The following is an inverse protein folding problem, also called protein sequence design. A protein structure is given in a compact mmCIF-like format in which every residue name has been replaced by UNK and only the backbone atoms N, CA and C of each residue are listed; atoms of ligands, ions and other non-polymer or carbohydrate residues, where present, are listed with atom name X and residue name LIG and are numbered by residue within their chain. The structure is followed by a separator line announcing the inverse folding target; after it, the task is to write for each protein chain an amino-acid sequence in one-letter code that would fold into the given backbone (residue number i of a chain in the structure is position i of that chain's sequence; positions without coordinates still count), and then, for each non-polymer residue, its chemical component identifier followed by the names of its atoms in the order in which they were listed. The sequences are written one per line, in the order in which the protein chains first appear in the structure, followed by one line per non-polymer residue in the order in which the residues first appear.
data_IF_014737332209
#
_entry.id   IF_014737332209
#
_cell.length_a   1.000
_cell.length_b   1.000
_cell.length_c   1.000
_cell.angle_alpha   90.00
_cell.angle_beta   90.00
_cell.angle_gamma   90.00
#
_symmetry.space_group_name_H-M   'P 1'
#
loop_
_entity.id
_entity.type
_entity.pdbx_description
1 polymer ?
#
# COMPACT_ATOMS: atom_id res chain seq x y z
N UNK A 1 1.35 -16.82 26.85
CA UNK A 1 -0.07 -15.28 26.29
C UNK A 1 0.30 -14.95 25.11
N UNK A 2 -0.37 -15.02 24.30
CA UNK A 2 0.24 -13.60 23.12
C UNK A 2 -0.63 -12.72 23.69
N UNK A 3 -0.18 -11.53 23.42
CA UNK A 3 -1.00 -10.12 24.16
C UNK A 3 -1.84 -10.20 22.49
N UNK A 4 -2.67 -9.87 22.12
CA UNK A 4 -3.41 -9.20 21.36
C UNK A 4 -3.09 -7.28 20.97
N UNK A 5 -2.02 -7.05 20.38
CA UNK A 5 -1.77 -5.96 19.93
C UNK A 5 -2.99 -5.30 19.04
N UNK A 6 -3.22 -4.52 19.51
CA UNK A 6 -4.82 -3.46 18.67
C UNK A 6 -4.29 -3.06 17.84
N UNK A 7 -4.19 -3.99 16.75
CA UNK A 7 -3.92 -3.65 15.46
C UNK A 7 -4.96 -2.56 14.63
N UNK A 8 -4.34 -1.54 13.60
CA UNK A 8 -5.13 -0.49 12.75
C UNK A 8 -6.40 -1.06 12.47
N UNK A 9 -7.41 -1.55 12.71
CA UNK A 9 -8.31 -2.67 12.21
C UNK A 9 -8.79 -2.03 10.87
N UNK A 10 -9.22 -0.65 10.84
CA UNK A 10 -10.03 0.10 9.31
C UNK A 10 -9.25 1.00 9.04
N UNK A 11 -9.36 1.64 7.96
CA UNK A 11 -9.29 2.89 7.41
C UNK A 11 -10.30 3.27 6.39
N UNK A 12 -10.62 4.61 6.49
CA UNK A 12 -11.51 5.47 6.10
C UNK A 12 -11.54 5.80 5.23
N UNK A 13 -11.05 5.46 3.63
CA UNK A 13 -10.82 6.25 2.14
C UNK A 13 -12.02 5.94 1.30
N UNK A 14 -11.72 7.54 0.38
CA UNK A 14 -12.73 7.04 -1.19
C UNK A 14 -11.78 6.72 -2.27
N UNK A 15 -12.24 6.20 -3.13
CA UNK A 15 -11.55 5.92 -4.86
C UNK A 15 -11.93 7.50 -5.29
N UNK A 16 -10.97 7.81 -5.88
CA UNK A 16 -11.29 9.41 -6.61
C UNK A 16 -10.93 8.44 -7.97
N UNK A 17 -12.26 8.32 -8.56
CA UNK A 17 -12.12 7.55 -10.42
C UNK A 17 -11.72 9.03 -11.15
N UNK A 18 -11.06 8.32 -12.18
CA UNK A 18 -10.44 8.76 -13.07
C UNK A 18 -11.34 10.28 -13.77
N UNK A 19 -10.50 10.98 -14.59
CA UNK A 19 -11.22 12.24 -14.70
C UNK A 19 -13.24 12.15 -15.15
N UNK A 20 -13.91 12.76 -14.58
CA UNK A 20 -15.14 12.87 -15.46
C UNK A 20 -16.28 12.26 -14.42
N UNK A 21 -15.87 11.46 -13.65
CA UNK A 21 -16.81 10.28 -12.87
C UNK A 21 -17.62 10.66 -11.70
N UNK A 22 -16.94 12.07 -11.05
CA UNK A 22 -17.18 11.79 -9.48
C UNK A 22 -16.63 11.62 -8.70
N UNK A 23 -16.42 11.85 -7.17
CA UNK A 23 -16.41 11.00 -6.38
C UNK A 23 -17.07 9.92 -5.62
N UNK A 24 -16.33 9.04 -5.10
CA UNK A 24 -16.78 8.03 -4.60
C UNK A 24 -17.19 8.16 -3.43
N UNK A 25 -18.29 7.25 -3.00
CA UNK A 25 -18.48 7.51 -1.56
C UNK A 25 -17.41 7.23 -0.84
N UNK A 26 -17.75 7.59 0.78
CA UNK A 26 -16.25 6.96 1.58
C UNK A 26 -16.55 5.19 1.92
N UNK A 27 -15.77 4.65 2.38
CA UNK A 27 -15.46 4.01 3.02
C UNK A 27 -14.99 3.27 3.82
N UNK A 28 -15.03 2.04 4.46
CA UNK A 28 -14.19 1.56 5.19
C UNK A 28 -13.45 0.26 4.98
N UNK A 29 -12.11 -0.22 5.40
CA UNK A 29 -11.76 -1.37 4.65
C UNK A 29 -10.80 -1.94 6.07
N UNK A 30 -10.19 -2.85 6.12
CA UNK A 30 -9.34 -3.67 7.01
C UNK A 30 -8.26 -2.69 6.24
N UNK A 31 -6.64 -2.73 6.76
CA UNK A 31 -5.57 -2.17 6.07
C UNK A 31 -4.86 -2.74 5.14
N UNK A 32 -5.02 -3.91 5.08
CA UNK A 32 -4.69 -5.02 4.11
C UNK A 32 -5.04 -5.21 2.73
N UNK A 33 -6.12 -5.04 2.67
CA UNK A 33 -7.12 -4.71 1.67
C UNK A 33 -7.53 -3.11 1.49
N UNK A 34 -7.11 -2.34 2.06
CA UNK A 34 -6.84 -0.85 1.75
C UNK A 34 -5.36 -0.88 0.97
N UNK A 35 -4.24 -1.18 1.29
CA UNK A 35 -3.79 -1.37 1.14
C UNK A 35 -3.45 -1.66 -0.61
N UNK A 36 -4.57 -2.80 -0.98
CA UNK A 36 -4.57 -3.71 -2.34
C UNK A 36 -5.48 -3.04 -3.00
N UNK A 37 -6.03 -1.69 -2.75
CA UNK A 37 -6.78 -0.94 -3.39
C UNK A 37 -6.85 0.37 -3.45
N UNK A 38 -5.50 1.14 -3.65
CA UNK A 38 -5.34 2.37 -3.70
C UNK A 38 -3.95 1.81 -5.04
N UNK A 39 -4.26 2.69 -5.94
CA UNK A 39 -3.78 2.82 -7.03
C UNK A 39 -2.28 2.85 -7.43
N UNK A 40 -1.67 3.46 -6.54
CA UNK A 40 -0.04 3.93 -6.68
C UNK A 40 0.38 2.48 -5.54
N UNK A 41 -0.11 1.56 -4.67
CA UNK A 41 0.49 0.31 -4.17
C UNK A 41 -0.17 -0.62 -5.13
N UNK A 42 -0.89 -0.37 -5.89
CA UNK A 42 -1.50 -1.52 -6.55
C UNK A 42 -0.56 -2.02 -7.84
N UNK A 43 0.07 -0.82 -8.29
CA UNK A 43 1.02 -1.57 -9.46
C UNK A 43 2.11 -1.83 -8.54
N UNK A 44 3.03 -1.62 -7.28
CA UNK A 44 3.99 -2.52 -6.73
C UNK A 44 3.31 -3.97 -6.36
N UNK A 45 2.24 -3.88 -6.05
CA UNK A 45 1.71 -4.88 -4.77
C UNK A 45 1.37 -6.21 -6.42
N UNK A 46 0.18 -5.47 -7.31
CA UNK A 46 -0.06 -6.16 -8.50
C UNK A 46 0.52 -7.12 -9.37
N UNK A 47 1.85 -6.10 -9.85
CA UNK A 47 2.89 -6.19 -10.92
C UNK A 47 3.57 -6.56 -10.58
N UNK A 48 4.39 -6.12 -9.45
CA UNK A 48 5.79 -6.68 -8.90
C UNK A 48 5.68 -7.60 -7.99
N UNK A 49 4.32 -7.86 -6.87
CA UNK A 49 4.37 -8.58 -5.90
C UNK A 49 5.58 -8.14 -4.48
N UNK A 50 5.95 -6.51 -4.67
CA UNK A 50 6.73 -6.44 -3.88
C UNK A 50 5.95 -5.12 -2.85
N UNK A 51 6.16 -5.68 -1.61
CA UNK A 51 5.42 -4.38 -0.44
C UNK A 51 6.76 -3.20 -0.22
N UNK A 52 6.44 -1.93 -0.28
CA UNK A 52 6.99 -1.03 0.02
C UNK A 52 7.94 -1.01 1.38
N UNK A 53 9.44 -0.62 1.79
CA UNK A 53 9.85 -0.77 3.45
C UNK A 53 8.64 0.38 3.83
N UNK A 54 8.66 0.02 5.04
CA UNK A 54 8.15 1.38 6.13
C UNK A 54 8.13 2.86 6.17
N UNK A 55 9.16 2.86 6.17
CA UNK A 55 9.52 4.73 5.49
C UNK A 55 8.75 4.67 4.49
N UNK A 56 8.73 4.03 3.75
CA UNK A 56 8.44 4.74 2.15
C UNK A 56 6.88 4.68 1.91
N UNK A 57 6.30 3.21 2.92
CA UNK A 57 4.95 3.11 3.04
C UNK A 57 4.68 4.38 3.64
N UNK A 58 4.80 4.61 5.05
CA UNK A 58 4.68 5.83 5.60
C UNK A 58 4.33 7.15 4.92
N UNK A 59 5.74 7.73 3.98
CA UNK A 59 5.74 8.96 3.45
C UNK A 59 4.49 8.63 2.25
N UNK A 60 3.98 7.93 2.04
CA UNK A 60 2.60 7.77 1.02
C UNK A 60 1.27 7.96 2.60
N UNK A 61 1.26 7.19 3.30
CA UNK A 61 0.04 7.30 4.21
C UNK A 61 0.25 8.59 5.26
N UNK A 62 0.76 9.18 5.39
CA UNK A 62 1.07 10.56 5.87
C UNK A 62 0.45 11.72 4.85
N UNK A 63 0.55 11.33 3.20
CA UNK A 63 0.13 12.40 2.49
C UNK A 63 -1.58 12.38 2.31
N UNK A 64 -1.83 11.33 3.07
CA UNK A 64 -3.67 11.45 2.68
C UNK A 64 -4.32 11.10 1.55
N UNK A 65 -3.43 11.01 0.44
CA UNK A 65 -3.94 11.39 -0.65
C UNK A 65 -2.80 10.65 -1.72
N UNK A 66 -3.34 9.59 -2.30
CA UNK A 66 -2.68 8.92 -4.03
C UNK A 66 -3.63 9.62 -5.17
N UNK A 67 -2.82 10.41 -5.44
CA UNK A 67 -2.78 11.26 -7.16
C UNK A 67 -2.61 10.68 -8.18
N UNK A 68 -2.92 9.87 -8.84
CA UNK A 68 -2.28 9.11 -10.17
C UNK A 68 -2.56 10.26 -11.84
N UNK A 69 -3.52 11.73 -11.40
CA UNK A 69 -3.62 12.32 -12.12
C UNK A 69 -5.10 11.78 -13.06
N UNK A 70 -4.64 11.52 -14.17
CA UNK A 70 -5.80 11.26 -15.06
C UNK A 70 -6.55 9.60 -14.48
N UNK A 71 -5.52 8.75 -13.93
CA UNK A 71 -5.85 7.62 -13.76
C UNK A 71 -6.61 7.36 -12.61
N UNK A 72 -6.92 8.46 -12.00
CA UNK A 72 -7.74 8.25 -10.27
C UNK A 72 -6.60 8.50 -9.58
N UNK A 73 -7.30 8.06 -8.25
CA UNK A 73 -6.70 7.75 -7.35
C UNK A 73 -7.62 7.87 -6.08
N UNK A 74 -7.00 8.14 -4.72
CA UNK A 74 -8.00 7.50 -3.70
C UNK A 74 -7.48 9.07 -2.26
N UNK A 75 -8.46 9.04 -1.34
CA UNK A 75 -8.01 10.44 -0.38
C UNK A 75 -8.26 8.97 1.20
N UNK A 76 -7.61 9.32 1.90
CA UNK A 76 -7.41 9.15 3.52
C UNK A 76 -7.55 9.87 4.15
N UNK A 77 -7.68 9.56 5.99
CA UNK A 77 -7.55 10.69 6.83
C UNK A 77 -5.65 10.12 7.08
N UNK A 78 -4.62 11.10 7.05
CA UNK A 78 -3.18 10.90 7.08
C UNK A 78 -2.93 9.95 8.72
N UNK A 79 -2.30 9.44 8.33
CA UNK A 79 -1.35 8.42 9.39
C UNK A 79 -0.32 7.66 8.98
N UNK A 80 0.68 6.99 9.90
CA UNK A 80 1.64 6.09 9.94
C UNK A 80 1.36 4.99 10.38
N UNK A 81 2.16 3.71 10.10
CA UNK A 81 2.34 2.95 10.69
C UNK A 81 3.44 2.52 11.74
N UNK A 82 3.12 2.20 12.94
CA UNK A 82 4.52 1.29 13.93
C UNK A 82 4.70 0.21 12.81
N UNK A 83 6.03 0.24 14.02
CA UNK A 83 6.70 -1.26 13.32
C UNK A 83 5.44 -2.61 13.39
N UNK A 84 5.47 -2.73 14.54
CA UNK A 84 4.67 -3.80 14.75
C UNK A 84 3.62 -4.02 14.12
N UNK A 85 2.74 -2.73 13.32
CA UNK A 85 1.69 -2.74 12.64
C UNK A 85 2.14 -3.39 11.49
N UNK A 86 3.08 -2.39 10.64
CA UNK A 86 4.24 -2.65 9.66
C UNK A 86 4.23 -4.33 9.67
N UNK A 87 4.55 -4.97 10.81
CA UNK A 87 5.11 -6.51 10.11
C UNK A 87 3.63 -7.21 10.46
N UNK A 88 2.72 -7.08 11.32
CA UNK A 88 1.39 -7.89 10.76
C UNK A 88 0.56 -7.83 9.54
N UNK A 89 1.10 -6.06 8.86
CA UNK A 89 0.58 -5.97 7.67
C UNK A 89 1.57 -6.74 6.77
N UNK A 90 2.82 -6.86 6.54
CA UNK A 90 3.42 -8.11 5.80
C UNK A 90 3.31 -9.24 6.07
N UNK A 91 3.27 -9.79 7.48
CA UNK A 91 2.94 -11.21 7.70
C UNK A 91 0.99 -11.37 6.65
N UNK A 92 0.16 -10.83 6.98
CA UNK A 92 -1.42 -10.84 6.69
C UNK A 92 -1.17 -10.75 4.99
N UNK A 93 -0.24 -10.33 4.27
CA UNK A 93 -0.03 -9.87 3.19
C UNK A 93 0.67 -10.43 2.72
N UNK A 94 2.02 -11.42 2.89
CA UNK A 94 2.56 -12.82 2.19
C UNK A 94 1.80 -13.85 2.41
N UNK A 95 1.46 -14.18 4.06
CA UNK A 95 0.28 -15.25 4.22
C UNK A 95 -1.03 -15.65 3.77
N UNK A 96 -1.49 -14.54 2.68
CA UNK A 96 -2.49 -14.49 2.41
C UNK A 96 -2.39 -15.55 0.52
N UNK A 97 -3.33 -16.83 0.63
CA UNK A 97 -2.68 -17.38 -0.52
C UNK A 97 -3.17 -16.65 -2.39
N UNK A 98 -4.25 -15.66 -2.09
CA UNK A 98 -5.05 -15.19 -2.95
C UNK A 98 -3.63 -14.23 -3.51
N UNK A 99 -2.72 -13.34 -2.73
CA UNK A 99 -1.10 -12.53 -3.26
C UNK A 99 0.00 -13.54 -3.33
N UNK A 100 0.41 -13.51 -5.13
CA UNK A 100 2.05 -13.59 -4.19
C UNK A 100 2.92 -12.21 -4.14
N UNK A 101 3.13 -11.90 -2.43
CA UNK A 101 3.33 -10.46 -1.78
C UNK A 101 5.11 -11.14 -1.51
N UNK A 102 5.85 -10.29 -1.27
CA UNK A 102 6.69 -10.52 -1.01
C UNK A 102 7.88 -9.28 -0.52
N UNK A 103 8.74 -9.51 -0.13
CA UNK A 103 9.60 -8.38 0.58
C UNK A 103 11.11 -8.39 -0.68
N UNK A 104 11.43 -7.71 -0.68
CA UNK A 104 12.65 -7.58 -1.48
C UNK A 104 13.79 -6.40 -0.73
N UNK A 105 14.43 -6.90 0.00
CA UNK A 105 15.93 -6.17 1.03
C UNK A 105 16.65 -5.25 0.23
N UNK A 106 16.93 -5.90 -0.92
CA UNK A 106 17.72 -4.50 -2.19
C UNK A 106 16.68 -2.98 -2.09
N UNK A 107 15.68 -3.28 -1.85
CA UNK A 107 14.75 -1.64 -1.83
C UNK A 107 14.59 -0.82 -0.83
N UNK A 108 15.37 -1.76 0.16
CA UNK A 108 14.96 -1.38 1.66
C UNK A 108 15.35 0.36 1.76
N UNK A 109 17.08 0.31 1.26
CA UNK A 109 17.36 1.84 1.74
C UNK A 109 17.20 2.76 0.74
N UNK A 110 15.65 2.64 -0.20
CA UNK A 110 15.29 3.31 -1.09
C UNK A 110 14.87 4.79 -0.05
N UNK A 111 15.34 6.19 -0.22
CA UNK A 111 15.17 7.05 0.41
C UNK A 111 13.72 7.80 0.34
N UNK A 112 13.10 7.43 -0.42
CA UNK A 112 11.40 7.69 -0.57
C UNK A 112 10.37 7.03 -1.56
N UNK A 113 9.35 7.32 -2.02
CA UNK A 113 8.26 6.49 -2.76
C UNK A 113 8.50 6.74 -4.03
N UNK A 114 9.60 7.41 -4.40
CA UNK A 114 9.31 7.78 -5.96
C UNK A 114 10.67 6.95 -6.42
N UNK A 115 11.72 7.05 -5.43
CA UNK A 115 13.14 6.05 -5.79
C UNK A 115 12.53 4.81 -5.53
N UNK A 116 12.36 4.18 -4.75
CA UNK A 116 11.61 2.97 -4.45
C UNK A 116 10.86 2.63 -5.58
N UNK A 117 10.02 3.43 -6.01
CA UNK A 117 8.84 2.81 -7.43
C UNK A 117 9.77 2.63 -8.78
N UNK A 118 10.90 3.71 -8.54
CA UNK A 118 11.28 3.78 -10.01
C UNK A 118 12.35 2.58 -10.40
N UNK A 119 13.00 2.10 -8.59
CA UNK A 119 13.75 1.10 -8.76
C UNK A 119 13.15 -0.76 -8.91
N UNK A 120 11.48 -0.65 -8.87
CA UNK A 120 10.64 -2.09 -9.29
C UNK A 120 11.17 -1.72 -10.65
N UNK A 121 11.31 -0.87 -11.66
CA UNK A 121 11.11 -0.88 -13.16
C UNK A 121 12.18 -2.11 -13.78
N UNK A 122 13.00 -2.24 -12.54
CA UNK A 122 14.59 -2.85 -12.78
C UNK A 122 14.56 -4.10 -12.33
N UNK A 123 13.30 -4.46 -11.89
CA UNK A 123 12.98 -6.12 -10.94
C UNK A 123 11.95 -6.92 -12.45
N UNK A 124 12.06 -7.69 -12.23
CA UNK A 124 11.67 -8.75 -13.07
C UNK A 124 9.74 -8.90 -12.81
N UNK A 125 9.08 -8.64 -13.25
CA UNK A 125 7.57 -8.89 -12.79
C UNK A 125 7.09 -9.88 -12.36
N UNK A 126 6.13 -10.13 -11.89
CA UNK A 126 5.76 -11.55 -11.25
C UNK A 126 5.21 -12.26 -12.69
N UNK A 127 5.68 -13.54 -12.79
CA UNK A 127 5.41 -14.41 -13.64
C UNK A 127 4.18 -14.65 -13.99
N UNK A 128 3.54 -14.25 -15.26
CA UNK A 128 2.59 -14.87 -16.06
C UNK A 128 2.43 -16.51 -15.53
#
# INVERSE_FOLDING_TARGET
MAALVLAMNDVRYKIMPAMGAGEGPWEYAPLDEFILSIPGFVYALKFFGIIPPIHVLNEVLESGCDDAGMGGGAKWKPFSLSETEYEELVENLITNPNHEIREDRSLWEKPNYEKWQMSLLGKKPRGK
#
